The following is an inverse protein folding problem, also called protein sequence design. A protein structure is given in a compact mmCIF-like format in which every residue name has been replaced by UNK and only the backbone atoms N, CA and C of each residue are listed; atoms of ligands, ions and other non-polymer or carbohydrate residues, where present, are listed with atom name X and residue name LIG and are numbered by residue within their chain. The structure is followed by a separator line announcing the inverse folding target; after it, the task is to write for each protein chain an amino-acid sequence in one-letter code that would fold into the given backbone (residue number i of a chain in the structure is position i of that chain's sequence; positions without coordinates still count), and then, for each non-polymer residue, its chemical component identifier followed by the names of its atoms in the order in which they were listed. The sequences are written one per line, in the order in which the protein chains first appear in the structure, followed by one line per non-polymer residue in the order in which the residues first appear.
data_IF_300357804754
#
_entry.id   IF_300357804754
#
_cell.length_a   1.000
_cell.length_b   1.000
_cell.length_c   1.000
_cell.angle_alpha   90.00
_cell.angle_beta   90.00
_cell.angle_gamma   90.00
#
_symmetry.space_group_name_H-M   'P 1'
#
loop_
_entity.id
_entity.type
_entity.pdbx_description
1 polymer ?
#
# COMPACT_ATOMS: atom_id res chain seq x y z
N UNK A 1 -13.91 -0.15 -0.10
CA UNK A 1 -13.47 -0.51 -1.56
C UNK A 1 -12.17 -0.97 -1.54
N UNK A 2 -12.12 -1.62 -2.89
CA UNK A 2 -10.56 -1.81 -3.46
C UNK A 2 -9.62 -0.45 -3.58
N UNK A 3 -10.00 0.31 -3.54
CA UNK A 3 -9.30 1.82 -3.64
C UNK A 3 -9.00 2.37 -1.95
N UNK A 4 -10.14 2.11 -1.35
CA UNK A 4 -10.47 2.73 0.25
C UNK A 4 -9.11 2.30 1.22
N UNK A 5 -8.19 3.27 2.00
CA UNK A 5 -7.84 2.65 3.44
C UNK A 5 -8.29 2.74 4.38
N UNK A 6 -7.87 1.85 5.37
CA UNK A 6 -8.53 2.07 6.95
C UNK A 6 -7.19 1.43 7.68
N UNK A 7 -7.05 2.43 8.36
CA UNK A 7 -5.80 2.17 9.56
C UNK A 7 -4.78 2.23 8.90
N UNK A 8 -3.48 2.92 7.66
CA UNK A 8 -2.45 2.60 6.89
C UNK A 8 -1.69 2.95 8.07
N UNK A 9 -0.72 1.96 8.47
CA UNK A 9 0.31 2.61 9.12
C UNK A 9 1.88 2.19 8.77
N UNK A 10 1.56 1.36 7.32
CA UNK A 10 3.21 1.29 6.74
C UNK A 10 3.47 1.38 5.42
N UNK A 11 4.56 2.53 5.05
CA UNK A 11 4.96 2.95 3.58
C UNK A 11 6.19 2.20 3.25
N UNK A 12 6.46 1.76 2.26
CA UNK A 12 7.97 1.20 1.25
C UNK A 12 7.92 2.09 0.11
N UNK A 13 9.43 1.51 -0.14
CA UNK A 13 9.38 1.45 -1.35
C UNK A 13 10.36 0.45 -1.98
N UNK A 14 9.98 -0.32 -3.65
CA UNK A 14 11.32 -0.79 -3.72
C UNK A 14 12.16 -0.36 -4.84
N UNK A 15 12.91 -1.10 -5.69
CA UNK A 15 14.36 -0.22 -5.85
C UNK A 15 13.73 0.01 -7.52
N UNK A 16 12.64 -0.82 -7.83
CA UNK A 16 11.71 -0.43 -9.08
C UNK A 16 10.77 1.22 -8.80
N UNK A 17 11.20 1.35 -7.91
CA UNK A 17 9.88 2.69 -7.48
C UNK A 17 8.29 2.04 -6.92
N UNK A 18 8.27 0.75 -6.99
CA UNK A 18 6.77 0.73 -6.60
C UNK A 18 6.83 0.98 -5.24
N UNK A 19 5.18 1.87 -4.52
CA UNK A 19 4.92 2.25 -3.27
C UNK A 19 4.43 1.02 -3.28
N UNK A 20 4.24 0.31 -1.52
CA UNK A 20 3.74 -0.38 -0.95
C UNK A 20 3.19 0.17 0.39
N UNK A 21 1.75 0.20 0.54
CA UNK A 21 1.21 0.54 2.08
C UNK A 21 0.39 -0.90 2.66
N UNK A 22 0.70 -0.65 4.17
CA UNK A 22 0.17 -1.61 4.82
C UNK A 22 -0.92 -1.18 5.14
N UNK A 23 -1.97 -1.72 5.20
CA UNK A 23 -3.83 -1.02 5.08
C UNK A 23 -4.26 -2.14 6.69
N UNK A 24 -3.87 -1.95 7.38
CA UNK A 24 -3.94 -2.61 8.99
C UNK A 24 -5.39 -3.24 8.98
N UNK A 25 -6.40 -2.28 8.91
CA UNK A 25 -7.92 -3.26 9.44
C UNK A 25 -8.19 -3.33 8.31
N UNK A 26 -7.47 -3.30 7.07
CA UNK A 26 -8.18 -4.09 5.59
C UNK A 26 -7.27 -5.36 5.38
N UNK A 27 -6.41 -5.82 6.00
CA UNK A 27 -6.02 -6.99 6.66
C UNK A 27 -4.88 -7.42 5.09
N UNK A 28 -4.20 -6.02 4.54
CA UNK A 28 -3.85 -5.97 3.72
C UNK A 28 -2.51 -5.52 2.59
N UNK A 29 -1.49 -5.48 2.37
CA UNK A 29 -0.74 -4.83 1.57
C UNK A 29 -1.25 -4.22 -0.03
N UNK A 30 -1.48 -3.26 -0.30
CA UNK A 30 -1.67 -2.48 -1.46
C UNK A 30 -0.56 -2.08 -2.39
N UNK A 31 -0.27 -2.51 -3.34
CA UNK A 31 0.95 -2.14 -4.55
C UNK A 31 0.95 -1.11 -5.50
N UNK A 32 1.77 0.12 -5.66
CA UNK A 32 1.29 1.38 -6.69
C UNK A 32 2.39 0.91 -7.52
N UNK A 33 2.28 0.73 -8.66
CA UNK A 33 3.43 1.03 -9.94
C UNK A 33 3.17 2.30 -10.44
N UNK A 34 4.43 3.09 -10.12
CA UNK A 34 4.41 4.33 -11.20
C UNK A 34 4.24 3.29 -12.68
N UNK A 35 2.88 4.12 -14.10
CA UNK A 35 3.19 3.91 -15.01
C UNK A 35 4.68 4.20 -16.50
#
# INVERSE_FOLDING_TARGET
GATQFNDPRGIAFDSAMNMYIGDSFNYRVQKFMKL
#
